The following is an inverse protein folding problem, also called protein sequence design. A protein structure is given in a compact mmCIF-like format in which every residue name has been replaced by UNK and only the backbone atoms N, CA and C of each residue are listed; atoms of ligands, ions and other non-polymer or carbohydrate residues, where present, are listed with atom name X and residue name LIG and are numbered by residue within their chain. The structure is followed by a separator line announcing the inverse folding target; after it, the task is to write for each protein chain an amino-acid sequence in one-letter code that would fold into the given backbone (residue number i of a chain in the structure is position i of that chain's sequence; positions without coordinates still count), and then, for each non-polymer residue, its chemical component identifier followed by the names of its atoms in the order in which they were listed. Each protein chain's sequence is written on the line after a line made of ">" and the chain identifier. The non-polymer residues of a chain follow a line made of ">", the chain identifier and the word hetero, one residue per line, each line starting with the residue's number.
data_IF_213064934059
#
_entry.id   IF_213064934059
#
_cell.length_a   1.000
_cell.length_b   1.000
_cell.length_c   1.000
_cell.angle_alpha   90.00
_cell.angle_beta   90.00
_cell.angle_gamma   90.00
#
_symmetry.space_group_name_H-M   'P 1'
#
loop_
_entity.id
_entity.type
_entity.pdbx_description
1 polymer ?
#
# COMPACT_ATOMS: atom_id res chain seq x y z
N UNK A 1 2.63 -7.71 -3.31
CA UNK A 1 2.05 -6.63 -3.12
C UNK A 1 1.43 -5.93 -3.39
N UNK A 2 -0.16 -6.01 -3.32
CA UNK A 2 -1.26 -5.31 -4.54
C UNK A 2 -2.00 -3.97 -3.41
N UNK A 3 -1.67 -2.97 -4.39
CA UNK A 3 -1.76 -1.58 -3.35
C UNK A 3 -2.63 -0.99 -4.14
N UNK A 4 -3.82 0.57 -4.03
CA UNK A 4 -4.73 0.96 -4.17
C UNK A 4 -3.74 2.38 -4.96
N UNK A 5 -3.67 2.54 -5.76
CA UNK A 5 -2.61 3.83 -6.39
C UNK A 5 -3.04 4.71 -7.04
N UNK A 6 -2.71 6.42 -7.01
CA UNK A 6 -3.59 7.56 -7.44
C UNK A 6 -3.91 7.07 -9.32
N UNK A 7 -3.08 6.48 -9.86
CA UNK A 7 -3.33 5.89 -11.20
C UNK A 7 -4.15 4.74 -11.61
N UNK A 8 -4.71 3.89 -10.39
CA UNK A 8 -5.53 3.02 -10.28
C UNK A 8 -4.72 1.41 -9.22
N UNK A 9 -5.06 0.66 -9.34
CA UNK A 9 -4.44 -0.77 -8.85
C UNK A 9 -3.06 -0.91 -9.35
N UNK A 10 -2.44 -0.91 -8.47
CA UNK A 10 -0.57 -1.61 -8.87
C UNK A 10 -0.36 -2.53 -8.08
N UNK A 11 0.96 -3.76 -8.99
CA UNK A 11 1.27 -4.50 -7.95
C UNK A 11 2.71 -4.43 -7.71
N UNK A 12 3.38 -4.72 -6.39
CA UNK A 12 5.27 -4.47 -5.97
C UNK A 12 5.37 -5.84 -6.11
N UNK A 13 6.28 -5.75 -6.69
CA UNK A 13 7.10 -7.43 -7.32
C UNK A 13 8.02 -7.16 -6.70
N UNK A 14 9.02 -8.64 -6.52
CA UNK A 14 10.52 -7.93 -6.37
C UNK A 14 11.61 -7.53 -7.66
N UNK A 15 12.33 -6.80 -7.21
CA UNK A 15 13.11 -5.83 -8.03
C UNK A 15 12.05 -4.41 -8.47
N UNK A 16 10.98 -3.95 -8.12
CA UNK A 16 10.70 -3.24 -8.66
C UNK A 16 11.30 -2.00 -8.74
N UNK A 17 10.41 -1.25 -9.98
CA UNK A 17 11.06 0.08 -10.21
C UNK A 17 11.07 0.89 -8.79
N UNK A 18 12.61 2.04 -8.61
CA UNK A 18 11.82 3.00 -7.43
C UNK A 18 10.44 4.03 -8.47
N UNK A 19 9.91 4.25 -6.56
CA UNK A 19 8.71 4.45 -6.99
C UNK A 19 8.15 5.50 -5.75
N UNK A 20 7.96 6.56 -5.34
CA UNK A 20 6.94 7.27 -4.56
C UNK A 20 5.53 7.51 -5.10
N UNK A 21 4.69 7.17 -4.32
CA UNK A 21 3.09 7.52 -5.00
C UNK A 21 2.40 7.34 -3.93
N UNK A 22 1.21 8.17 -3.95
CA UNK A 22 0.03 8.39 -2.98
C UNK A 22 -0.52 7.24 -2.64
N UNK A 23 -1.29 6.42 -1.82
CA UNK A 23 -2.19 5.63 -1.80
C UNK A 23 -3.52 6.00 -1.35
N UNK A 24 -4.40 5.73 -2.00
CA UNK A 24 -6.09 5.97 -1.88
C UNK A 24 -6.91 5.20 -0.85
N UNK A 25 -8.25 5.13 -0.61
CA UNK A 25 -9.13 4.26 0.19
C UNK A 25 -9.20 2.84 -0.53
N UNK A 26 -8.88 1.82 0.20
CA UNK A 26 -8.93 0.60 0.01
C UNK A 26 -8.23 -0.25 0.55
N UNK A 27 -8.26 -1.70 -0.56
CA UNK A 27 -7.86 -2.75 0.72
C UNK A 27 -6.38 -3.15 -0.12
N UNK A 28 -5.63 -3.11 0.61
CA UNK A 28 -3.80 -3.28 0.46
C UNK A 28 -3.89 -4.89 0.66
N UNK A 29 -3.19 -5.59 -0.39
CA UNK A 29 -3.17 -6.80 -0.27
C UNK A 29 -1.66 -7.48 -0.16
N UNK A 30 -1.39 -7.93 1.07
CA UNK A 30 0.29 -8.37 0.89
C UNK A 30 -0.12 -10.54 1.79
N UNK A 31 0.13 -10.89 0.37
CA UNK A 31 0.61 -12.20 0.70
C UNK A 31 -1.20 -12.49 0.32
N UNK A 32 -1.72 -13.44 1.03
CA UNK A 32 -3.22 -13.67 1.67
C UNK A 32 -4.11 -12.75 2.53
N UNK A 33 -3.31 -11.80 3.46
CA UNK A 33 -4.33 -10.40 4.36
C UNK A 33 -4.56 -9.41 3.38
N UNK A 34 -5.51 -9.33 3.93
CA UNK A 34 -6.05 -8.15 3.55
C UNK A 34 -5.81 -6.61 4.70
N UNK A 35 -5.81 -5.44 4.19
CA UNK A 35 -5.46 -4.47 4.87
C UNK A 35 -6.50 -3.35 4.91
N UNK A 36 -7.19 -2.83 5.31
CA UNK A 36 -7.84 -1.63 4.94
C UNK A 36 -7.31 -0.35 5.32
N UNK A 37 -7.06 0.48 4.36
CA UNK A 37 -6.77 1.94 4.53
C UNK A 37 -7.58 3.08 3.74
N UNK A 38 -7.39 4.02 4.48
CA UNK A 38 -7.88 5.22 4.44
C UNK A 38 -7.13 5.84 3.01
N UNK A 39 -6.23 6.72 3.76
CA UNK A 39 -4.97 7.27 3.18
C UNK A 39 -3.57 6.91 3.27
N UNK A 40 -2.31 6.76 2.31
CA UNK A 40 -1.00 6.55 2.98
C UNK A 40 0.09 7.14 1.71
N UNK A 41 1.41 6.60 1.70
CA UNK A 41 2.21 7.28 0.93
C UNK A 41 3.00 5.44 1.14
N UNK A 42 3.43 5.23 -0.21
CA UNK A 42 4.19 3.98 -0.45
C UNK A 42 5.66 4.48 -1.05
N UNK A 43 6.75 4.39 -0.47
CA UNK A 43 7.71 4.22 -1.47
C UNK A 43 8.75 2.78 -1.95
N UNK A 44 8.88 2.58 -2.58
CA UNK A 44 9.39 1.40 -3.32
C UNK A 44 11.21 2.30 -3.57
N UNK A 45 12.12 1.11 -2.52
CA UNK A 45 13.52 1.68 -3.29
C UNK A 45 14.44 0.37 -2.88
N UNK A 46 15.48 0.20 -3.77
CA UNK A 46 16.28 -0.88 -3.48
C UNK A 46 15.37 -2.47 -2.83
N UNK A 47 14.35 -2.63 -3.66
CA UNK A 47 13.77 -4.17 -2.83
C UNK A 47 13.45 -3.59 -1.44
N UNK A 48 13.34 -2.61 -1.31
CA UNK A 48 12.21 -2.38 0.39
C UNK A 48 11.34 -1.26 -0.16
N UNK A 49 10.41 -1.74 1.19
CA UNK A 49 9.11 -0.99 0.55
C UNK A 49 8.84 -0.56 2.02
N UNK A 50 8.21 0.94 2.31
CA UNK A 50 7.86 1.54 3.04
C UNK A 50 6.74 2.18 2.64
N UNK A 51 5.70 1.51 3.70
CA UNK A 51 3.89 2.50 3.47
C UNK A 51 4.03 2.93 4.74
N UNK A 52 3.33 4.63 4.63
CA UNK A 52 3.06 5.26 5.79
C UNK A 52 1.70 5.54 5.67
N UNK A 53 0.15 5.10 6.55
CA UNK A 53 -0.76 5.23 6.31
C UNK A 53 -1.36 5.56 7.80
N UNK A 54 -2.32 6.47 7.29
CA UNK A 54 -3.23 7.03 8.41
C UNK A 54 -4.11 5.44 9.10
N UNK A 55 -4.01 6.19 10.65
CA UNK A 55 -4.33 5.23 11.54
C UNK A 55 -5.92 4.39 10.82
N UNK A 56 -5.94 3.44 10.22
CA UNK A 56 -7.39 2.69 10.77
C UNK A 56 -8.00 2.50 12.18
N UNK A 57 -9.34 3.55 11.75
CA UNK A 57 -9.88 3.30 13.56
C UNK A 57 -10.04 1.27 13.06
N UNK A 58 -9.79 0.74 13.95
CA UNK A 58 -10.03 -0.53 14.18
C UNK A 58 -11.84 -0.67 14.66
N UNK A 59 -12.44 -0.76 13.62
CA UNK A 59 -13.92 -1.03 14.42
C UNK A 59 -13.31 -1.93 15.13
N UNK A 60 -13.47 -2.18 16.72
CA UNK A 60 -14.23 -3.01 17.53
C UNK A 60 -15.75 -2.74 18.39
N UNK A 61 -15.89 -3.91 18.37
CA UNK A 61 -15.16 -5.15 19.33
C UNK A 61 -15.16 -6.18 18.88
#
# INVERSE_FOLDING_TARGET
>A
MIVPGEQGVFEVLPFHKRILSRLLAGTMLIEERSFPMRRGIIKVNQNRVTVIMEEALQDGP
#
